data_IF_523985211564
#
_entry.id   IF_523985211564
#
_cell.length_a   1.000
_cell.length_b   1.000
_cell.length_c   1.000
_cell.angle_alpha   90.00
_cell.angle_beta   90.00
_cell.angle_gamma   90.00
#
_symmetry.space_group_name_H-M   'P 1'
#
loop_
_entity.id
_entity.type
_entity.pdbx_description
1 polymer ?
#
# COMPACT_ATOMS: atom_id res chain seq x y z
N UNK A 1 22.59 -1.71 9.43
CA UNK A 1 21.98 -0.46 9.13
C UNK A 1 20.65 -0.51 8.31
N UNK A 2 19.94 -0.26 8.72
CA UNK A 2 18.08 -0.76 8.30
C UNK A 2 18.17 -0.56 7.66
N UNK A 3 17.81 -0.96 5.89
CA UNK A 3 17.14 -0.66 4.52
C UNK A 3 15.55 -0.15 5.01
N UNK A 4 15.81 1.36 4.77
CA UNK A 4 14.35 1.76 4.51
C UNK A 4 13.19 1.00 3.75
N UNK A 5 12.44 -0.28 4.00
CA UNK A 5 11.52 -0.26 3.19
C UNK A 5 10.03 0.42 3.03
N UNK A 6 10.24 1.35 3.98
CA UNK A 6 9.44 2.00 3.42
C UNK A 6 9.58 3.07 2.34
N UNK A 7 10.50 3.50 1.81
CA UNK A 7 10.62 4.08 0.13
C UNK A 7 10.28 2.60 -0.87
N UNK A 8 10.52 1.96 -0.31
CA UNK A 8 10.17 0.92 -1.32
C UNK A 8 8.48 0.81 -1.66
N UNK A 9 7.84 0.82 -0.71
CA UNK A 9 6.68 0.46 0.05
C UNK A 9 5.93 1.35 -0.78
N UNK A 10 6.47 2.85 -0.38
CA UNK A 10 6.04 4.11 -1.23
C UNK A 10 5.75 4.31 -2.49
N UNK A 11 6.61 3.73 -3.24
CA UNK A 11 7.12 3.22 -4.55
C UNK A 11 5.86 2.29 -5.52
N UNK A 12 5.93 1.16 -4.74
CA UNK A 12 4.55 0.31 -4.83
C UNK A 12 3.34 0.86 -4.61
N UNK A 13 2.99 1.54 -3.25
CA UNK A 13 1.88 2.31 -3.14
C UNK A 13 1.42 2.67 -4.23
N UNK A 14 2.94 4.07 -4.49
CA UNK A 14 2.24 4.94 -5.90
C UNK A 14 2.00 4.46 -6.98
N UNK A 15 2.75 3.32 -7.34
CA UNK A 15 2.20 2.18 -8.86
C UNK A 15 0.55 1.90 -8.84
N UNK A 16 0.81 1.31 -7.45
CA UNK A 16 -0.55 0.70 -7.49
C UNK A 16 -1.94 1.82 -7.70
N UNK A 17 -1.46 3.26 -7.44
CA UNK A 17 -2.57 3.94 -7.08
C UNK A 17 -2.70 4.67 -8.55
N UNK A 18 -1.54 4.93 -9.66
CA UNK A 18 -1.86 5.18 -10.64
C UNK A 18 -2.39 3.92 -11.58
N UNK A 19 -2.23 2.67 -11.23
CA UNK A 19 -2.23 1.72 -12.28
C UNK A 19 -4.16 1.04 -11.72
N UNK A 20 -4.44 1.43 -10.07
CA UNK A 20 -5.96 1.15 -10.35
C UNK A 20 -6.25 2.00 -9.59
N UNK A 21 -6.36 3.26 -9.20
CA UNK A 21 -6.86 4.37 -8.66
C UNK A 21 -7.45 4.03 -7.47
N UNK A 22 -8.42 4.71 -7.15
CA UNK A 22 -9.47 3.72 -6.28
C UNK A 22 -9.73 2.60 -5.74
N UNK A 23 -9.09 2.35 -6.84
CA UNK A 23 -9.23 0.15 -6.12
C UNK A 23 -7.96 -0.07 -5.41
N UNK A 24 -6.96 0.63 -5.21
CA UNK A 24 -5.76 0.65 -5.26
C UNK A 24 -5.49 0.06 -3.84
N UNK A 25 -5.65 0.63 -2.57
CA UNK A 25 -5.73 0.25 -1.21
C UNK A 25 -6.51 -1.44 -1.05
N UNK A 26 -7.88 -1.73 -1.90
CA UNK A 26 -8.14 -3.28 -2.24
C UNK A 26 -7.26 -3.96 -2.39
N UNK A 27 -6.82 -3.67 -3.37
CA UNK A 27 -5.68 -4.65 -4.15
C UNK A 27 -4.22 -5.18 -3.52
N UNK A 28 -3.82 -4.03 -2.42
CA UNK A 28 -2.69 -4.07 -1.33
C UNK A 28 -3.55 -4.70 -0.38
N UNK A 29 -4.63 -4.93 0.21
CA UNK A 29 -5.12 -5.87 1.26
C UNK A 29 -5.50 -6.98 0.49
N UNK A 30 -5.97 -6.94 -0.63
CA UNK A 30 -6.20 -8.80 -1.02
C UNK A 30 -4.95 -9.54 -0.77
N UNK A 31 -3.99 -8.57 -1.74
CA UNK A 31 -2.46 -9.56 -1.51
C UNK A 31 -1.81 -9.28 -0.20
N UNK A 32 -2.12 -8.57 0.87
CA UNK A 32 -2.06 -9.14 2.13
C UNK A 32 -2.72 -10.36 2.73
N UNK A 33 -3.66 -10.46 2.10
CA UNK A 33 -4.13 -11.93 2.66
C UNK A 33 -3.75 -13.02 2.28
N UNK A 34 -3.56 -12.59 0.92
CA UNK A 34 -2.86 -13.86 0.10
C UNK A 34 -1.22 -14.39 0.70
N UNK A 35 -0.39 -13.00 0.67
CA UNK A 35 0.78 -13.61 1.60
C UNK A 35 0.22 -14.48 3.10
N UNK A 36 -0.96 -13.82 3.67
CA UNK A 36 -0.88 -14.53 4.73
C UNK A 36 -1.17 -15.76 4.96
N UNK A 37 -2.02 -16.26 3.80
CA UNK A 37 -2.90 -17.68 2.90
C UNK A 37 -1.35 -17.91 2.99
N UNK A 38 -0.78 -17.94 2.29
CA UNK A 38 1.07 -18.84 2.10
C UNK A 38 1.89 -18.98 3.12
N UNK A 39 1.49 -18.03 4.92
CA UNK A 39 2.13 -18.48 5.33
C UNK A 39 3.98 -17.36 5.67
N UNK A 40 3.67 -16.48 4.52
CA UNK A 40 5.02 -15.82 3.79
C UNK A 40 4.48 -14.26 5.78
N UNK A 41 4.88 -14.00 6.55
CA UNK A 41 4.93 -13.34 7.54
C UNK A 41 5.83 -12.09 6.82
N UNK A 42 6.73 -12.02 6.23
CA UNK A 42 7.69 -11.38 6.08
C UNK A 42 6.38 -10.28 4.68
N UNK A 43 6.16 -11.00 3.53
CA UNK A 43 5.43 -10.74 2.55
C UNK A 43 4.38 -9.52 3.53
N UNK A 44 3.25 -10.01 3.67
CA UNK A 44 2.28 -9.76 4.80
C UNK A 44 2.46 -8.45 5.38
N UNK A 45 3.68 -8.09 6.27
CA UNK A 45 4.35 -6.89 6.91
C UNK A 45 4.49 -5.78 5.90
N UNK A 46 4.91 -6.22 4.59
CA UNK A 46 5.52 -5.59 3.49
C UNK A 46 4.01 -5.05 2.95
N UNK A 47 3.01 -5.65 2.75
CA UNK A 47 1.52 -5.57 1.85
C UNK A 47 0.69 -4.43 2.59
N UNK A 48 1.10 -4.88 4.03
CA UNK A 48 0.52 -3.61 5.08
C UNK A 48 0.54 -2.48 5.47
N UNK A 49 2.51 -2.66 4.96
CA UNK A 49 3.02 -1.04 5.09
C UNK A 49 2.31 -0.20 3.57
N UNK A 50 2.39 -1.24 2.89
CA UNK A 50 1.91 -0.79 1.56
C UNK A 50 0.23 -0.21 1.41
N UNK A 51 -0.62 -0.63 1.90
CA UNK A 51 -1.69 -0.42 2.03
C UNK A 51 -2.07 0.93 3.20
N UNK A 52 -0.98 0.83 4.01
CA UNK A 52 -1.51 2.00 4.95
C UNK A 52 -1.05 3.34 4.33
N UNK A 53 -0.04 2.85 3.39
CA UNK A 53 1.05 4.12 2.41
C UNK A 53 -0.45 4.62 1.79
N UNK A 54 -1.01 3.85 1.21
CA UNK A 54 -2.28 4.03 0.05
C UNK A 54 -3.31 4.81 0.76
N UNK A 55 -3.58 4.20 1.54
CA UNK A 55 -5.11 4.43 2.10
C UNK A 55 -4.38 6.59 2.82
N UNK A 56 -3.07 6.38 3.34
CA UNK A 56 -2.25 7.81 3.75
C UNK A 56 -2.71 8.74 2.64
N UNK A 57 -2.36 8.44 1.39
CA UNK A 57 -2.26 9.25 -0.11
C UNK A 57 -3.27 8.96 -0.16
N UNK A 58 -4.60 8.47 -0.70
CA UNK A 58 -5.86 8.82 -1.11
C UNK A 58 -6.53 9.25 -0.09
N UNK A 59 -6.06 9.68 1.54
CA UNK A 59 -6.84 10.17 2.13
C UNK A 59 -6.60 11.70 1.80
N UNK A 60 -4.83 12.07 1.88
CA UNK A 60 -4.54 13.09 1.13
C UNK A 60 -4.58 13.71 0.15
N UNK A 61 -4.87 12.94 -0.71
CA UNK A 61 -5.28 13.59 -2.35
C UNK A 61 -7.25 13.88 -1.98
N UNK A 62 -7.79 13.28 -1.73
CA UNK A 62 -9.17 13.48 -1.22
C UNK A 62 -9.37 14.56 -0.21
N UNK A 63 -8.68 15.01 0.99
CA UNK A 63 -8.44 16.36 1.56
C UNK A 63 -7.72 17.66 0.87
N UNK A 64 -6.64 17.52 -0.11
CA UNK A 64 -6.54 18.29 -0.87
C UNK A 64 -7.51 18.38 -1.90
N UNK A 65 -8.97 18.50 -1.88
CA UNK A 65 -9.73 18.77 -3.12
C UNK A 65 -10.58 20.08 -2.28
N UNK A 66 -10.39 21.00 -1.23
CA UNK A 66 -10.51 21.95 -0.71
C UNK A 66 -12.00 22.50 -2.16
N UNK A 67 -12.57 22.16 -2.10
CA UNK A 67 -13.17 23.38 -3.33
C UNK A 67 -14.21 24.09 -2.44
#
# INVERSE_FOLDING_TARGET
MPFITGRKALADAALLIETYGDNAGFEAAARAESSRDNGNVIRFCHWRQIERVIVTLTEQEVRGTIH
#
